data_IF_434849899247
#
_entry.id   IF_434849899247
#
_cell.length_a   1.000
_cell.length_b   1.000
_cell.length_c   1.000
_cell.angle_alpha   90.00
_cell.angle_beta   90.00
_cell.angle_gamma   90.00
#
_symmetry.space_group_name_H-M   'P 1'
#
loop_
_entity.id
_entity.type
_entity.pdbx_description
1 polymer ?
#
# COMPACT_ATOMS: atom_id res chain seq x y z
N UNK A 1 11.22 -5.04 2.65
CA UNK A 1 11.21 -5.62 1.10
C UNK A 1 11.04 -4.30 0.14
N UNK A 2 11.69 -4.70 -0.51
CA UNK A 2 12.26 -3.96 -2.01
C UNK A 2 10.70 -4.28 -2.92
N UNK A 3 10.14 -3.76 -3.75
CA UNK A 3 9.94 -4.31 -4.79
C UNK A 3 10.18 -5.16 -6.03
N UNK A 4 11.43 -5.73 -5.90
CA UNK A 4 12.34 -6.45 -6.48
C UNK A 4 12.14 -8.25 -5.92
N UNK A 5 12.16 -7.91 -4.49
CA UNK A 5 12.08 -9.00 -3.78
C UNK A 5 10.82 -9.55 -4.14
N UNK A 6 9.16 -8.94 -4.14
CA UNK A 6 8.06 -9.44 -4.77
C UNK A 6 8.10 -10.40 -5.79
N UNK A 7 8.73 -9.18 -6.92
CA UNK A 7 9.33 -9.96 -8.48
C UNK A 7 9.29 -10.78 -8.57
N UNK A 8 10.77 -11.13 -7.54
CA UNK A 8 11.50 -12.04 -7.34
C UNK A 8 10.39 -13.73 -6.95
N UNK A 9 9.59 -13.49 -6.00
CA UNK A 9 8.87 -14.22 -5.44
C UNK A 9 7.38 -14.51 -5.89
N UNK A 10 7.17 -13.43 -7.51
CA UNK A 10 5.85 -13.92 -8.27
C UNK A 10 7.00 -15.14 -9.78
N UNK A 11 8.09 -14.33 -9.88
CA UNK A 11 8.96 -15.26 -10.44
C UNK A 11 9.32 -16.76 -10.37
N UNK A 12 9.34 -16.88 -9.05
CA UNK A 12 9.74 -18.11 -8.28
C UNK A 12 8.36 -19.12 -8.48
N UNK A 13 7.24 -18.00 -8.21
CA UNK A 13 5.98 -19.06 -8.68
C UNK A 13 5.67 -19.23 -10.08
N UNK A 14 5.86 -18.20 -11.13
CA UNK A 14 5.61 -18.72 -12.36
C UNK A 14 6.74 -20.30 -12.69
N UNK A 15 8.03 -20.04 -11.79
CA UNK A 15 8.73 -21.62 -12.31
C UNK A 15 8.55 -22.62 -11.91
N UNK A 16 7.60 -22.57 -10.44
CA UNK A 16 7.17 -23.52 -9.52
C UNK A 16 5.63 -24.14 -9.81
N UNK A 17 4.93 -23.58 -10.68
CA UNK A 17 3.86 -23.36 -11.32
C UNK A 17 4.36 -24.13 -12.85
N UNK A 18 4.94 -23.78 -13.63
CA UNK A 18 5.44 -24.34 -14.70
C UNK A 18 6.30 -25.94 -14.24
N UNK A 19 7.73 -25.95 -13.49
CA UNK A 19 7.24 -27.37 -12.98
C UNK A 19 6.34 -28.53 -12.38
N UNK A 20 5.42 -27.44 -11.40
CA UNK A 20 3.77 -28.69 -10.90
C UNK A 20 3.24 -29.31 -12.47
N UNK A 21 3.40 -28.73 -13.73
CA UNK A 21 2.36 -28.41 -14.79
C UNK A 21 3.39 -29.64 -15.92
N UNK A 22 4.50 -29.88 -15.88
CA UNK A 22 5.47 -30.39 -16.37
C UNK A 22 5.62 -31.87 -15.76
N UNK A 23 5.43 -31.89 -13.83
CA UNK A 23 5.43 -33.17 -13.47
C UNK A 23 4.07 -33.64 -13.75
N UNK A 24 2.74 -33.46 -13.88
CA UNK A 24 1.50 -33.71 -13.84
C UNK A 24 1.73 -34.36 -15.86
N UNK A 25 1.93 -33.66 -16.52
CA UNK A 25 1.93 -33.90 -17.67
C UNK A 25 2.96 -35.62 -17.90
N UNK A 26 4.06 -35.52 -17.35
CA UNK A 26 5.22 -36.57 -16.96
C UNK A 26 4.27 -37.84 -16.41
N UNK A 27 3.70 -37.57 -15.47
CA UNK A 27 2.73 -38.36 -14.52
C UNK A 27 1.75 -38.92 -15.16
N UNK A 28 0.94 -38.06 -16.04
CA UNK A 28 -0.29 -38.83 -17.36
C UNK A 28 0.19 -39.71 -18.58
N UNK A 29 1.40 -39.20 -19.01
CA UNK A 29 2.22 -39.80 -19.89
C UNK A 29 2.99 -41.71 -19.56
N UNK A 30 3.49 -41.17 -18.38
CA UNK A 30 4.13 -42.33 -17.63
C UNK A 30 2.95 -43.73 -17.42
N UNK A 31 1.58 -43.11 -17.00
CA UNK A 31 0.35 -43.59 -16.71
C UNK A 31 -0.32 -44.39 -17.80
N UNK A 32 -0.49 -43.63 -19.22
CA UNK A 32 -0.78 -44.02 -20.37
C UNK A 32 0.25 -45.48 -20.91
N UNK A 33 1.55 -44.92 -20.98
CA UNK A 33 2.53 -45.96 -21.44
C UNK A 33 2.21 -47.15 -20.49
N UNK A 34 2.31 -47.09 -19.18
CA UNK A 34 2.01 -48.58 -18.20
C UNK A 34 0.76 -49.11 -18.39
N UNK A 35 -0.62 -48.53 -18.92
CA UNK A 35 -1.70 -49.03 -18.78
C UNK A 35 -2.11 -49.56 -19.84
N UNK A 36 -3.11 -50.68 -20.27
CA UNK A 36 -3.55 -51.78 -21.56
C UNK A 36 -4.91 -50.76 -21.30
N UNK A 37 -5.60 -50.66 -22.25
CA UNK A 37 -6.99 -50.71 -22.90
C UNK A 37 -8.11 -49.41 -22.12
N UNK A 38 -8.02 -50.38 -21.26
CA UNK A 38 -9.21 -49.58 -20.01
C UNK A 38 -8.49 -48.36 -19.41
N UNK A 39 -7.05 -48.05 -19.23
CA UNK A 39 -6.14 -47.07 -19.22
C UNK A 39 -6.92 -45.54 -19.98
N UNK A 40 -6.60 -45.79 -21.74
CA UNK A 40 -7.06 -44.90 -22.63
C UNK A 40 -8.06 -44.12 -22.10
N UNK A 41 -9.33 -44.93 -21.83
CA UNK A 41 -10.51 -44.44 -21.55
C UNK A 41 -10.81 -43.70 -20.16
N UNK A 42 -9.86 -43.72 -18.92
CA UNK A 42 -9.75 -43.39 -17.57
C UNK A 42 -8.79 -42.06 -18.40
N UNK A 43 -7.78 -41.67 -19.14
CA UNK A 43 -7.29 -40.41 -19.92
C UNK A 43 -8.18 -39.80 -20.19
N UNK A 44 -8.57 -40.23 -21.20
CA UNK A 44 -9.76 -39.26 -22.16
C UNK A 44 -10.78 -39.01 -21.47
N UNK A 45 -11.31 -39.44 -20.03
CA UNK A 45 -12.07 -39.08 -19.56
C UNK A 45 -11.50 -38.08 -18.43
N UNK A 46 -10.69 -37.96 -17.82
CA UNK A 46 -9.71 -36.98 -17.00
C UNK A 46 -8.55 -36.08 -17.45
N UNK A 47 -8.17 -36.35 -18.57
CA UNK A 47 -7.08 -35.67 -19.20
C UNK A 47 -8.01 -34.27 -19.97
N UNK A 48 -9.30 -34.16 -20.49
CA UNK A 48 -9.53 -33.13 -21.08
C UNK A 48 -9.65 -32.48 -20.46
N UNK A 49 -10.65 -32.36 -18.89
CA UNK A 49 -11.04 -31.40 -17.83
C UNK A 49 -9.53 -31.24 -17.26
N UNK A 50 -8.85 -31.79 -16.85
CA UNK A 50 -7.39 -31.90 -16.46
C UNK A 50 -6.80 -30.88 -17.11
N UNK A 51 -6.52 -30.78 -18.23
CA UNK A 51 -6.14 -29.81 -18.84
C UNK A 51 -6.55 -28.44 -19.07
N UNK A 52 -7.86 -28.62 -18.99
CA UNK A 52 -8.69 -27.12 -18.98
C UNK A 52 -8.69 -26.68 -17.53
N UNK A 53 -8.40 -27.17 -16.66
CA UNK A 53 -8.16 -27.24 -15.53
C UNK A 53 -6.92 -25.82 -15.54
N UNK A 54 -5.75 -26.83 -15.68
CA UNK A 54 -4.88 -26.36 -15.79
C UNK A 54 -3.88 -25.50 -16.39
N UNK A 55 -5.06 -24.77 -17.84
CA UNK A 55 -5.23 -24.05 -18.18
C UNK A 55 -5.66 -22.80 -17.67
N UNK A 56 -7.02 -22.65 -17.09
CA UNK A 56 -7.27 -22.13 -16.21
C UNK A 56 -6.56 -21.32 -15.48
N UNK A 57 -5.81 -22.34 -14.16
CA UNK A 57 -4.76 -21.98 -13.69
C UNK A 57 -4.04 -21.37 -14.38
N UNK A 58 -3.00 -21.39 -15.03
CA UNK A 58 -2.40 -20.67 -15.52
C UNK A 58 -3.04 -19.49 -16.82
N UNK A 59 -3.92 -18.97 -17.02
CA UNK A 59 -4.77 -17.86 -17.04
C UNK A 59 -4.92 -17.20 -15.68
N UNK A 60 -5.08 -17.78 -14.45
CA UNK A 60 -5.50 -16.86 -13.23
C UNK A 60 -4.37 -16.23 -12.75
N UNK A 61 -3.43 -17.49 -12.53
CA UNK A 61 -1.88 -16.94 -12.16
C UNK A 61 -1.13 -15.52 -12.79
N UNK A 62 -1.28 -15.54 -14.03
CA UNK A 62 -0.96 -14.83 -14.94
C UNK A 62 -1.88 -13.50 -14.92
N UNK A 63 -2.79 -13.33 -14.62
CA UNK A 63 -3.97 -12.23 -14.92
C UNK A 63 -4.05 -11.72 -13.03
N UNK A 64 -3.83 -12.62 -11.80
CA UNK A 64 -2.99 -12.29 -11.11
C UNK A 64 -1.71 -11.31 -10.84
N UNK A 65 -0.18 -12.13 -11.45
CA UNK A 65 0.59 -11.42 -12.01
C UNK A 65 0.17 -9.82 -12.31
N UNK A 66 -0.15 -10.00 -13.30
CA UNK A 66 -0.25 -8.96 -14.17
C UNK A 66 -1.08 -7.38 -13.20
N UNK A 67 -1.73 -7.79 -12.72
CA UNK A 67 -2.41 -7.44 -11.72
C UNK A 67 -1.78 -6.64 -10.23
N UNK A 68 -0.78 -7.76 -9.64
CA UNK A 68 0.23 -7.42 -8.52
C UNK A 68 0.85 -6.36 -9.19
N UNK A 69 1.69 -6.49 -10.51
CA UNK A 69 2.44 -5.61 -11.15
C UNK A 69 2.26 -4.25 -11.10
N UNK A 70 1.10 -4.07 -11.64
CA UNK A 70 -0.02 -2.48 -11.80
C UNK A 70 -0.21 -2.28 -10.78
N UNK A 71 -0.68 -2.65 -9.70
CA UNK A 71 -0.87 -2.47 -8.73
C UNK A 71 0.52 -2.07 -7.43
N UNK A 72 1.97 -2.85 -7.88
CA UNK A 72 3.14 -2.29 -6.89
C UNK A 72 3.63 -1.14 -7.89
N UNK A 73 3.80 -0.80 -9.03
CA UNK A 73 3.86 0.07 -9.84
C UNK A 73 3.03 1.14 -9.45
N UNK A 74 1.74 1.56 -9.36
CA UNK A 74 1.09 1.96 -8.98
C UNK A 74 1.09 2.63 -7.45
N UNK A 75 1.55 1.71 -6.72
CA UNK A 75 1.72 2.12 -5.04
C UNK A 75 2.55 3.34 -4.95
N UNK A 76 3.96 2.80 -5.75
CA UNK A 76 5.32 3.28 -6.02
C UNK A 76 5.92 2.82 -4.98
N UNK A 77 6.94 3.50 -4.00
CA UNK A 77 8.05 3.11 -3.11
C UNK A 77 7.92 3.87 -1.70
N UNK A 78 7.08 2.75 -0.88
CA UNK A 78 6.79 3.70 0.24
C UNK A 78 8.30 4.38 1.14
N UNK A 79 8.98 3.97 0.54
CA UNK A 79 10.70 5.03 1.41
C UNK A 79 10.52 6.07 0.46
N UNK A 80 9.62 6.86 -0.38
CA UNK A 80 9.90 7.78 -1.09
C UNK A 80 8.90 8.55 -0.45
N UNK A 81 7.77 7.76 0.03
CA UNK A 81 6.88 8.47 0.44
C UNK A 81 7.19 9.12 2.05
N UNK A 82 8.36 8.01 2.64
CA UNK A 82 8.63 8.24 4.23
C UNK A 82 9.73 9.46 3.81
N UNK A 83 10.71 9.16 2.53
CA UNK A 83 11.19 10.74 2.58
C UNK A 83 10.41 11.84 1.87
N UNK A 84 9.31 11.59 1.54
CA UNK A 84 8.59 13.33 1.66
C UNK A 84 7.86 13.71 2.58
N UNK A 85 7.35 12.96 3.50
CA UNK A 85 7.18 12.98 4.72
C UNK A 85 8.35 13.61 5.76
N UNK A 86 9.38 13.51 5.61
CA UNK A 86 10.35 14.03 6.34
C UNK A 86 10.74 15.00 5.84
N UNK A 87 10.84 15.48 4.74
CA UNK A 87 11.15 16.70 3.93
C UNK A 87 10.01 17.44 4.42
N UNK A 88 8.49 17.15 3.84
CA UNK A 88 7.60 18.12 3.96
C UNK A 88 7.71 18.56 5.73
N UNK A 89 8.22 17.88 6.79
CA UNK A 89 8.29 18.11 8.30
C UNK A 89 9.73 19.04 8.38
N UNK A 90 10.37 18.99 7.73
CA UNK A 90 11.70 19.25 8.04
C UNK A 90 11.15 21.01 6.69
N UNK A 91 11.52 20.86 6.23
CA UNK A 91 11.37 21.90 5.37
C UNK A 91 9.67 22.59 5.34
N UNK A 92 8.31 22.56 5.36
CA UNK A 92 7.74 23.39 5.82
C UNK A 92 7.27 23.40 7.09
N UNK A 93 7.27 22.43 8.05
CA UNK A 93 7.20 22.25 9.43
C UNK A 93 8.76 23.47 10.27
N UNK A 94 9.74 22.93 9.85
CA UNK A 94 10.66 23.44 10.42
C UNK A 94 10.50 24.83 9.99
N UNK A 95 10.85 25.59 8.90
CA UNK A 95 10.57 26.46 8.61
C UNK A 95 9.49 27.46 9.43
N UNK A 96 8.32 26.94 9.55
CA UNK A 96 7.15 27.67 10.06
C UNK A 96 7.12 27.81 11.66
N UNK A 97 7.84 26.96 12.36
CA UNK A 97 8.39 26.59 13.56
C UNK A 97 9.02 28.07 14.02
N UNK A 98 10.37 28.00 13.16
CA UNK A 98 11.57 29.12 12.60
C UNK A 98 10.86 30.35 12.85
N UNK A 99 9.41 30.68 12.05
CA UNK A 99 8.63 32.39 12.15
C UNK A 99 8.20 31.99 13.33
N UNK A 100 7.53 31.05 13.69
CA UNK A 100 6.96 31.32 15.18
C UNK A 100 8.10 31.54 16.29
N UNK A 101 9.45 31.30 15.86
CA UNK A 101 10.58 31.95 17.24
C UNK A 101 11.13 32.86 16.47
N UNK A 102 10.67 33.40 15.75
CA UNK A 102 11.56 35.17 14.95
C UNK A 102 10.02 35.93 15.48
N UNK A 103 8.86 35.59 15.54
CA UNK A 103 7.50 36.67 15.79
C UNK A 103 7.36 36.69 17.89
N UNK A 104 8.33 35.75 18.46
CA UNK A 104 8.01 35.30 19.56
C UNK A 104 7.90 36.40 20.16
N UNK A 105 6.76 37.42 21.33
CA UNK A 105 6.81 38.39 22.22
C UNK A 105 7.67 38.18 22.80
N UNK A 106 8.57 37.65 23.50
CA UNK A 106 9.94 37.65 23.85
C UNK A 106 11.01 38.25 23.48
N UNK A 107 10.60 38.31 21.82
CA UNK A 107 12.26 39.30 21.41
C UNK A 107 11.40 40.40 21.49
N UNK A 108 10.68 40.69 21.84
CA UNK A 108 10.06 42.10 21.71
C UNK A 108 10.16 42.47 23.24
N UNK A 109 10.16 41.52 23.75
CA UNK A 109 10.59 42.49 25.56
C UNK A 109 11.93 43.11 25.48
N UNK A 110 12.79 42.31 24.46
CA UNK A 110 14.38 42.44 24.54
C UNK A 110 14.62 44.19 24.07
N UNK A 111 13.50 44.80 23.57
CA UNK A 111 13.59 46.10 22.79
C UNK A 111 12.92 47.06 23.98
N UNK A 112 13.40 47.28 25.33
CA UNK A 112 12.65 47.99 26.22
C UNK A 112 12.52 49.60 25.97
N UNK A 113 12.98 49.73 24.78
CA UNK A 113 12.67 51.18 24.47
C UNK A 113 11.21 51.91 23.63
N UNK A 114 10.61 50.63 23.08
CA UNK A 114 9.50 51.02 21.96
C UNK A 114 8.28 50.56 23.23
N UNK A 115 7.40 52.02 23.65
CA UNK A 115 6.61 52.08 24.29
C UNK A 115 5.43 52.65 23.93
N UNK A 116 4.39 52.69 24.55
CA UNK A 116 3.30 53.49 24.19
C UNK A 116 2.07 53.08 23.46
N UNK A 117 0.70 53.61 23.17
CA UNK A 117 -0.32 52.59 22.16
C UNK A 117 -0.10 51.98 20.91
N UNK A 118 0.69 52.60 20.37
CA UNK A 118 1.66 51.65 19.46
C UNK A 118 2.13 50.17 19.53
N UNK A 119 3.10 50.24 20.74
CA UNK A 119 3.29 49.10 21.37
C UNK A 119 2.38 47.93 21.29
N UNK A 120 1.25 48.48 22.40
CA UNK A 120 0.17 47.92 22.53
C UNK A 120 -0.23 46.99 21.80
N UNK A 121 -0.92 47.89 20.67
CA UNK A 121 -2.06 47.63 19.49
C UNK A 121 -0.96 46.90 18.45
N UNK A 122 0.64 46.37 18.55
CA UNK A 122 0.98 45.77 17.93
C UNK A 122 1.84 43.87 18.86
N UNK A 123 1.52 44.49 19.89
CA UNK A 123 1.30 42.98 20.53
C UNK A 123 0.13 42.52 20.71
N UNK A 124 -1.39 43.28 20.58
CA UNK A 124 -1.74 42.38 19.85
C UNK A 124 -1.99 41.76 18.84
N UNK A 125 -1.80 42.31 17.58
CA UNK A 125 -1.56 41.81 16.29
C UNK A 125 -0.73 40.57 16.54
N UNK A 126 0.11 40.83 17.49
CA UNK A 126 1.39 39.07 17.16
C UNK A 126 0.70 38.63 17.60
N UNK A 127 0.27 38.58 19.00
CA UNK A 127 -0.36 37.81 19.40
C UNK A 127 -1.21 36.65 18.94
N UNK A 128 -1.81 37.60 17.90
CA UNK A 128 -3.43 36.60 16.96
C UNK A 128 -2.52 36.21 15.88
N UNK A 129 -1.30 36.85 15.60
CA UNK A 129 -0.87 36.01 14.25
C UNK A 129 0.13 35.24 14.89
N UNK A 130 0.55 34.78 15.59
CA UNK A 130 1.35 33.56 16.89
C UNK A 130 0.19 32.46 16.72
N UNK A 131 -1.32 33.20 17.20
CA UNK A 131 -2.19 31.91 17.39
C UNK A 131 -2.68 31.41 15.67
N UNK A 132 -2.99 32.41 15.15
CA UNK A 132 -3.46 31.96 13.79
C UNK A 132 -2.27 30.55 13.07
N UNK A 133 -0.94 30.99 13.48
CA UNK A 133 0.08 30.05 13.00
C UNK A 133 -0.17 28.87 13.38
N UNK A 134 -0.30 29.03 14.83
CA UNK A 134 -0.04 27.68 15.81
C UNK A 134 -1.18 27.01 15.25
N UNK A 135 -1.93 27.34 15.35
CA UNK A 135 -4.20 26.93 14.22
C UNK A 135 -3.47 26.59 12.75
N UNK A 136 -2.61 26.62 12.65
CA UNK A 136 -1.95 26.45 10.86
C UNK A 136 -1.14 25.62 11.15
N UNK A 137 -0.14 25.42 11.49
CA UNK A 137 0.96 24.71 11.51
C UNK A 137 0.78 23.32 12.25
N UNK A 138 -0.20 23.00 13.30
CA UNK A 138 -0.01 21.95 13.79
C UNK A 138 -0.94 21.15 13.17
N UNK A 139 -2.23 21.41 12.46
CA UNK A 139 -3.03 20.50 12.02
C UNK A 139 -2.66 20.29 10.51
N UNK A 140 -1.62 21.08 9.84
CA UNK A 140 -1.34 21.17 8.38
C UNK A 140 0.17 20.42 8.59
N UNK A 141 1.12 20.31 9.55
CA UNK A 141 2.48 19.98 9.73
C UNK A 141 2.15 18.46 9.99
N UNK A 142 1.49 17.75 11.29
CA UNK A 142 1.27 16.90 12.23
C UNK A 142 0.02 16.45 11.20
N UNK A 143 -0.46 16.82 10.71
CA UNK A 143 -1.88 16.00 10.16
C UNK A 143 -1.57 15.47 8.51
N UNK A 144 -0.46 15.75 7.80
CA UNK A 144 -0.18 15.57 6.84
C UNK A 144 0.96 14.62 6.83
N UNK A 145 1.55 14.73 7.70
CA UNK A 145 2.72 13.84 8.27
C UNK A 145 1.61 12.64 9.20
N UNK A 146 1.20 12.97 9.52
CA UNK A 146 0.71 11.70 10.16
C UNK A 146 -0.16 10.89 8.85
N UNK A 147 -0.96 11.30 8.04
CA UNK A 147 -1.73 11.07 6.87
C UNK A 147 -0.78 9.86 5.77
N UNK A 148 0.68 10.69 6.11
CA UNK A 148 1.41 9.96 4.98
C UNK A 148 2.00 8.94 5.49
N UNK A 149 2.28 8.90 7.16
CA UNK A 149 2.99 7.42 7.72
C UNK A 149 2.09 6.95 7.84
N UNK A 150 0.87 6.65 7.70
CA UNK A 150 -0.22 6.25 7.69
C UNK A 150 -0.29 5.39 6.53
N UNK A 151 -0.26 6.23 5.37
CA UNK A 151 -0.50 5.79 4.20
C UNK A 151 1.28 4.68 3.96
N UNK A 152 2.25 5.13 4.43
CA UNK A 152 3.33 4.06 4.45
C UNK A 152 3.04 3.16 5.06
N UNK A 153 2.52 3.01 6.21
CA UNK A 153 2.46 1.92 7.11
C UNK A 153 1.46 0.71 6.39
N UNK A 154 0.17 1.26 5.65
CA UNK A 154 -0.74 1.00 5.04
C UNK A 154 0.19 -0.47 4.02
N UNK A 155 0.66 0.74 2.84
CA UNK A 155 2.04 -0.15 1.93
C UNK A 155 2.28 -0.95 2.42
N UNK A 156 3.13 -1.02 3.55
CA UNK A 156 4.12 -2.17 4.31
C UNK A 156 3.15 -3.32 3.99
N UNK A 157 2.47 -3.18 5.07
CA UNK A 157 0.90 -4.15 5.37
C UNK A 157 0.59 -5.10 4.24
N UNK A 158 0.08 -4.41 3.18
CA UNK A 158 -0.23 -4.61 2.24
C UNK A 158 0.24 -5.38 1.04
N UNK A 159 2.09 -5.69 1.13
CA UNK A 159 3.03 -6.04 0.06
C UNK A 159 3.68 -6.87 1.31
N UNK A 160 3.53 -7.17 2.53
CA UNK A 160 3.04 -8.24 3.92
C UNK A 160 2.28 -9.19 3.33
N UNK A 161 1.02 -8.75 3.09
CA UNK A 161 0.01 -9.58 2.74
C UNK A 161 -0.16 -10.27 1.56
N UNK A 162 0.26 -9.43 0.79
CA UNK A 162 0.21 -9.95 -0.39
C UNK A 162 1.74 -11.46 -0.52
N UNK A 163 2.97 -10.86 0.20
CA UNK A 163 3.86 -12.20 0.55
C UNK A 163 3.25 -13.15 1.01
N UNK A 164 2.90 -13.26 2.01
CA UNK A 164 2.04 -14.42 3.02
C UNK A 164 1.03 -14.98 2.02
N UNK A 165 0.37 -14.44 1.17
CA UNK A 165 -0.75 -14.99 0.33
C UNK A 165 -0.23 -16.01 -0.89
N UNK A 166 0.86 -15.10 -1.49
CA UNK A 166 2.03 -15.63 -2.49
C UNK A 166 2.61 -17.03 -1.94
N UNK A 167 2.63 -16.99 -1.00
CA UNK A 167 3.90 -18.29 -0.12
C UNK A 167 2.75 -19.32 0.60
N UNK A 168 1.36 -18.93 0.73
CA UNK A 168 0.49 -19.70 1.11
C UNK A 168 0.30 -20.67 -0.31
N UNK A 169 -0.17 -19.89 -1.21
CA UNK A 169 -0.03 -21.05 -2.69
C UNK A 169 0.72 -21.74 -2.86
N UNK A 170 2.04 -21.30 -2.91
CA UNK A 170 3.36 -22.09 -3.04
C UNK A 170 3.07 -23.16 -2.04
N UNK A 171 3.13 -23.22 -0.61
CA UNK A 171 2.88 -24.24 0.17
C UNK A 171 1.74 -25.17 0.02
N UNK A 172 0.75 -24.58 -0.52
CA UNK A 172 -0.71 -25.65 -0.83
C UNK A 172 -0.59 -26.40 -2.16
N UNK A 173 0.55 -26.45 -3.04
CA UNK A 173 0.68 -26.86 -4.04
C UNK A 173 0.83 -28.75 -4.06
N UNK A 174 1.68 -29.09 -3.50
CA UNK A 174 2.64 -29.93 -2.83
C UNK A 174 1.22 -31.02 -2.73
N UNK A 175 0.19 -30.63 -1.44
CA UNK A 175 -0.97 -31.28 -1.02
C UNK A 175 -1.99 -31.72 -2.38
N UNK A 176 -1.88 -31.00 -3.31
CA UNK A 176 -2.71 -30.75 -4.63
C UNK A 176 -2.56 -31.91 -5.35
N UNK A 177 -2.23 -33.08 -5.09
CA UNK A 177 -1.27 -34.32 -6.53
C UNK A 177 -2.43 -34.61 -6.29
N UNK A 178 -3.69 -34.68 -5.53
CA UNK A 178 -5.12 -35.50 -5.68
C UNK A 178 -5.43 -34.93 -6.40
N UNK A 179 -5.75 -34.87 -7.73
CA UNK A 179 -6.53 -34.33 -8.43
C UNK A 179 -7.72 -33.70 -7.94
N UNK A 180 -8.68 -33.99 -7.47
CA UNK A 180 -9.63 -33.03 -6.82
C UNK A 180 -9.48 -31.49 -5.98
N UNK A 181 -8.76 -31.50 -4.77
CA UNK A 181 -8.46 -30.99 -3.74
C UNK A 181 -7.37 -29.05 -4.57
N UNK A 182 -7.36 -29.51 -5.49
CA UNK A 182 -6.18 -28.32 -6.22
C UNK A 182 -6.89 -27.13 -7.16
N UNK A 183 -8.43 -27.18 -7.68
CA UNK A 183 -9.01 -26.20 -7.32
C UNK A 183 -9.63 -25.45 -6.42
N UNK A 184 -9.76 -26.38 -5.35
CA UNK A 184 -10.19 -25.46 -4.44
C UNK A 184 -9.39 -24.73 -3.26
N UNK A 185 -8.13 -25.03 -3.58
CA UNK A 185 -6.52 -24.28 -3.14
C UNK A 185 -6.57 -23.37 -3.93
N UNK A 186 -6.65 -22.99 -5.02
CA UNK A 186 -6.26 -21.56 -5.75
C UNK A 186 -7.42 -20.56 -5.33
N UNK A 187 -8.82 -21.01 -5.32
CA UNK A 187 -10.00 -20.46 -4.98
C UNK A 187 -9.31 -19.85 -3.74
N UNK A 188 -9.03 -20.60 -2.26
CA UNK A 188 -8.36 -19.45 -0.86
C UNK A 188 -7.22 -18.26 -1.31
N UNK A 189 -6.38 -18.88 -2.11
CA UNK A 189 -5.42 -17.90 -2.59
C UNK A 189 -5.79 -16.44 -3.24
N UNK A 190 -7.35 -16.60 -4.32
CA UNK A 190 -7.49 -15.46 -4.76
C UNK A 190 -8.46 -14.27 -3.65
N UNK A 191 -9.18 -15.60 -2.76
CA UNK A 191 -10.05 -14.81 -1.72
C UNK A 191 -9.14 -14.17 -0.88
N UNK A 192 -7.75 -14.71 -0.27
CA UNK A 192 -6.85 -13.74 0.20
C UNK A 192 -6.42 -12.52 -0.17
N UNK A 193 -5.66 -12.26 -1.40
CA UNK A 193 -5.30 -11.60 -2.20
C UNK A 193 -6.90 -10.39 -2.21
N UNK A 194 -7.53 -10.77 -2.20
CA UNK A 194 -9.19 -9.75 -2.49
C UNK A 194 -9.09 -9.14 -1.15
N UNK A 195 -8.99 -9.87 -0.08
CA UNK A 195 -8.72 -9.24 1.48
C UNK A 195 -7.85 -8.46 1.62
N UNK A 196 -6.86 -8.70 1.22
CA UNK A 196 -5.62 -7.52 1.65
C UNK A 196 -5.47 -6.55 0.67
N UNK A 197 -6.48 -5.80 -0.74
CA UNK A 197 -6.56 -5.15 -1.36
C UNK A 197 -7.86 -4.12 -0.80
N UNK A 198 -8.56 -5.45 -0.34
CA UNK A 198 -9.60 -4.53 0.98
C UNK A 198 -9.48 -3.67 1.40
N UNK A 199 -8.55 -4.15 2.79
CA UNK A 199 -7.96 -3.51 3.60
C UNK A 199 -7.42 -2.54 3.27
N UNK A 200 -6.30 -2.47 2.08
CA UNK A 200 -5.45 -1.78 1.63
C UNK A 200 -6.42 -0.02 1.11
N UNK A 201 -7.61 -0.82 0.65
CA UNK A 201 -8.63 0.27 0.00
C UNK A 201 -9.19 1.05 0.97
N UNK A 202 -9.61 0.48 2.35
CA UNK A 202 -9.90 1.06 3.41
C UNK A 202 -8.99 2.33 4.06
N UNK A 203 -7.65 1.94 4.34
CA UNK A 203 -6.47 2.68 4.86
C UNK A 203 -6.36 3.66 3.87
N UNK A 204 -6.20 3.70 2.40
CA UNK A 204 -6.08 4.72 1.46
C UNK A 204 -7.58 5.23 1.36
N UNK A 205 -8.54 5.20 2.10
CA UNK A 205 -9.52 5.81 1.71
C UNK A 205 -9.61 6.88 3.19
N UNK A 206 -9.30 6.26 4.25
CA UNK A 206 -8.99 7.01 5.77
C UNK A 206 -7.97 7.73 5.24
N UNK A 207 -6.48 7.45 4.67
CA UNK A 207 -5.68 8.69 4.73
C UNK A 207 -6.02 9.83 3.79
N UNK A 208 -7.06 9.67 2.33
CA UNK A 208 -7.41 10.40 1.76
C UNK A 208 -8.45 11.44 2.50
N UNK A 209 -9.18 10.59 3.31
CA UNK A 209 -10.16 11.42 4.09
C UNK A 209 -9.71 12.54 5.06
N UNK A 210 -8.60 12.25 5.66
CA UNK A 210 -7.72 13.08 6.60
C UNK A 210 -7.40 13.84 5.77
N UNK A 211 -6.58 13.93 4.43
CA UNK A 211 -6.18 15.22 3.60
C UNK A 211 -7.39 16.25 3.43
N UNK A 212 -8.60 15.15 2.89
CA UNK A 212 -9.46 16.08 2.69
C UNK A 212 -10.17 16.73 3.78
N UNK A 213 -10.06 16.59 4.65
CA UNK A 213 -10.89 17.24 5.97
C UNK A 213 -9.80 18.28 6.30
N UNK A 214 -8.15 17.94 6.26
CA UNK A 214 -7.17 19.03 6.53
C UNK A 214 -7.70 19.61 5.38
N UNK A 215 -7.37 19.80 3.97
CA UNK A 215 -7.77 20.85 3.25
C UNK A 215 -9.10 21.43 2.84
N UNK A 216 -10.31 21.08 3.24
CA UNK A 216 -11.23 21.41 4.19
C UNK A 216 -10.96 22.26 5.09
N UNK A 217 -10.55 22.23 6.20
CA UNK A 217 -10.58 22.77 7.35
C UNK A 217 -9.58 24.27 6.75
N UNK A 218 -8.51 24.26 5.62
CA UNK A 218 -8.13 25.03 4.96
C UNK A 218 -8.86 26.03 4.51
N UNK A 219 -10.09 25.64 3.65
CA UNK A 219 -11.01 26.16 2.82
C UNK A 219 -11.69 26.66 3.74
N UNK A 220 -12.54 26.08 4.72
CA UNK A 220 -13.47 27.09 5.47
C UNK A 220 -12.73 28.32 6.44
N UNK A 221 -11.60 27.49 7.34
CA UNK A 221 -10.76 28.08 8.36
C UNK A 221 -9.87 29.53 8.09
N UNK A 222 -9.65 29.54 6.80
CA UNK A 222 -8.25 30.45 6.23
C UNK A 222 -9.17 31.78 6.41
N UNK A 223 -8.65 32.51 7.47
CA UNK A 223 -8.82 34.18 7.27
C UNK A 223 -8.92 34.26 5.61
N UNK A 224 -10.27 34.71 5.82
CA UNK A 224 -10.59 35.26 4.30
C UNK A 224 -10.29 36.70 4.61
N UNK A 225 -8.90 37.20 4.31
CA UNK A 225 -8.08 38.22 5.18
C UNK A 225 -9.22 39.26 4.52
N UNK A 226 -9.73 39.83 5.31
CA UNK A 226 -10.43 41.28 5.00
C UNK A 226 -10.28 42.04 3.63
N UNK A 227 -11.04 41.84 2.76
CA UNK A 227 -11.55 43.14 1.85
C UNK A 227 -12.18 44.08 2.92
#
# INVERSE_FOLDING_TARGET
MEPEDILEIVRSMERLIAQARQYVIEAMDDFSESGGVMVDVAVDIVGSPLAAALEQLDQLVRDLIATLERIIIALGNPRDLERISAAWSADVGGRAMGLVEDIEPSLLEQDRTWTGEASEAYRAVVTIQLRALDDVVDPLVTGIQAALDEAVTAIWTFRAGVVLALLAVIASLPAAVAILPLVATVATGAVAVAGAMWLLSIDLADARSTLVSTGDLMRSDWPRAAG
#
